data_IF_252704203492
#
_entry.id   IF_252704203492
#
_cell.length_a   1.000
_cell.length_b   1.000
_cell.length_c   1.000
_cell.angle_alpha   90.00
_cell.angle_beta   90.00
_cell.angle_gamma   90.00
#
_symmetry.space_group_name_H-M   'P 1'
#
loop_
_entity.id
_entity.type
_entity.pdbx_description
1 polymer ?
#
# COMPACT_ATOMS: atom_id res chain seq x y z
N UNK A 1 22.17 -53.82 -46.15
CA UNK A 1 21.42 -52.35 -46.21
C UNK A 1 20.61 -51.86 -45.18
N UNK A 2 19.57 -52.64 -44.25
CA UNK A 2 18.98 -52.32 -43.62
C UNK A 2 19.33 -51.78 -41.97
N UNK A 3 20.58 -52.20 -41.94
CA UNK A 3 21.18 -51.53 -40.51
C UNK A 3 21.63 -49.58 -40.41
N UNK A 4 21.70 -49.32 -41.67
CA UNK A 4 21.91 -47.59 -42.09
C UNK A 4 21.20 -47.19 -41.91
N UNK A 5 19.71 -47.56 -42.34
CA UNK A 5 18.43 -46.69 -42.01
C UNK A 5 17.80 -46.69 -40.86
N UNK A 6 17.69 -47.52 -39.52
CA UNK A 6 17.27 -47.46 -38.60
C UNK A 6 18.62 -46.47 -37.79
N UNK A 7 19.28 -46.26 -37.69
CA UNK A 7 20.25 -45.41 -37.00
C UNK A 7 19.93 -44.11 -37.63
N UNK A 8 20.29 -43.82 -38.47
CA UNK A 8 19.43 -42.48 -39.34
C UNK A 8 18.09 -42.05 -38.72
N UNK A 9 17.09 -42.93 -38.66
CA UNK A 9 15.67 -42.37 -38.46
C UNK A 9 15.77 -42.29 -36.75
N UNK A 10 17.00 -42.92 -36.04
CA UNK A 10 16.67 -43.26 -34.48
C UNK A 10 17.54 -41.57 -33.84
N UNK A 11 18.37 -41.33 -35.23
CA UNK A 11 19.35 -39.64 -34.76
C UNK A 11 18.72 -39.10 -35.05
N UNK A 12 17.55 -38.91 -36.34
CA UNK A 12 16.41 -38.11 -36.58
C UNK A 12 15.44 -37.90 -35.24
N UNK A 13 14.94 -38.79 -34.73
CA UNK A 13 13.71 -39.02 -33.87
C UNK A 13 14.62 -38.23 -32.67
N UNK A 14 16.02 -38.56 -32.13
CA UNK A 14 16.85 -37.87 -30.95
C UNK A 14 17.19 -36.42 -31.18
N UNK A 15 17.52 -36.08 -32.63
CA UNK A 15 17.48 -34.53 -32.98
C UNK A 15 16.26 -33.95 -32.63
N UNK A 16 14.86 -34.00 -33.60
CA UNK A 16 13.68 -33.45 -32.95
C UNK A 16 13.02 -33.66 -31.68
N UNK A 17 13.76 -34.87 -30.82
CA UNK A 17 13.99 -34.21 -29.58
C UNK A 17 14.27 -33.59 -28.47
N UNK A 18 15.78 -33.53 -28.78
CA UNK A 18 16.25 -32.74 -28.76
C UNK A 18 16.50 -30.85 -29.07
N UNK A 19 16.11 -31.01 -30.73
CA UNK A 19 15.41 -29.59 -30.60
C UNK A 19 13.62 -28.99 -30.00
N UNK A 20 13.22 -29.80 -30.00
CA UNK A 20 12.16 -29.33 -29.05
C UNK A 20 12.71 -29.78 -27.07
N UNK A 21 13.15 -30.28 -26.92
CA UNK A 21 13.60 -30.09 -25.49
C UNK A 21 14.41 -28.31 -25.64
N UNK A 22 15.13 -28.11 -26.43
CA UNK A 22 15.68 -26.79 -26.59
C UNK A 22 14.75 -25.51 -27.42
N UNK A 23 13.49 -25.90 -28.05
CA UNK A 23 12.30 -25.51 -27.71
C UNK A 23 10.94 -24.79 -27.04
N UNK A 24 11.45 -25.90 -26.19
CA UNK A 24 10.54 -25.58 -25.21
C UNK A 24 11.28 -24.95 -24.05
N UNK A 25 12.39 -24.15 -24.40
CA UNK A 25 12.97 -23.39 -22.91
C UNK A 25 12.90 -21.88 -22.92
N UNK A 26 12.19 -21.55 -24.22
CA UNK A 26 11.73 -19.93 -24.08
C UNK A 26 10.99 -19.65 -23.22
N UNK A 27 11.27 -19.44 -22.34
CA UNK A 27 10.23 -18.33 -21.54
C UNK A 27 9.62 -19.16 -20.08
N UNK A 28 9.51 -20.17 -19.79
CA UNK A 28 9.58 -20.55 -18.13
C UNK A 28 9.73 -19.87 -17.00
N UNK A 29 10.23 -19.06 -17.18
CA UNK A 29 10.36 -18.09 -15.86
C UNK A 29 9.52 -16.91 -15.67
N UNK A 30 8.70 -16.59 -16.99
CA UNK A 30 7.80 -15.36 -16.91
C UNK A 30 6.12 -16.20 -16.12
N UNK A 31 5.98 -15.88 -14.87
CA UNK A 31 4.90 -15.86 -14.63
C UNK A 31 4.04 -14.63 -13.51
N UNK A 32 2.45 -14.89 -13.20
CA UNK A 32 2.06 -14.08 -12.59
C UNK A 32 2.02 -14.17 -10.90
N UNK A 33 1.99 -13.12 -10.58
CA UNK A 33 2.22 -13.23 -8.96
C UNK A 33 0.77 -12.42 -8.29
N UNK A 34 0.18 -12.81 -7.72
CA UNK A 34 -1.04 -12.11 -6.82
C UNK A 34 -0.89 -11.73 -5.44
N UNK A 35 -0.80 -10.59 -5.16
CA UNK A 35 -0.89 -10.26 -3.32
C UNK A 35 -1.70 -10.16 -3.21
N UNK A 36 -2.93 -11.02 -2.50
CA UNK A 36 -3.81 -10.71 -1.79
C UNK A 36 -3.36 -9.99 -0.06
N UNK A 37 -4.29 -8.81 -0.29
CA UNK A 37 -3.95 -7.95 1.02
C UNK A 37 -5.58 -7.42 1.57
N UNK A 38 -6.05 -7.11 2.98
CA UNK A 38 -7.29 -6.55 3.48
C UNK A 38 -6.37 -4.94 4.00
N UNK A 39 -5.14 -4.66 4.61
CA UNK A 39 -4.67 -3.77 5.11
C UNK A 39 -3.60 -4.61 6.22
N UNK A 40 -4.38 -5.43 6.81
CA UNK A 40 -3.53 -6.46 8.13
C UNK A 40 -3.05 -7.71 7.83
N UNK A 41 -3.17 -8.10 6.60
CA UNK A 41 -2.45 -9.69 6.28
C UNK A 41 -2.54 -9.89 4.92
N UNK A 42 -1.32 -10.31 4.47
CA UNK A 42 -1.19 -10.65 3.36
C UNK A 42 -0.64 -11.96 2.64
N UNK A 43 -1.22 -12.33 1.46
CA UNK A 43 -1.04 -13.65 0.93
C UNK A 43 -0.37 -13.96 -0.18
N UNK A 44 0.17 -14.58 -1.00
CA UNK A 44 1.09 -14.46 -2.23
C UNK A 44 0.82 -15.58 -3.22
N UNK A 45 0.43 -15.72 -3.94
CA UNK A 45 -0.12 -16.96 -4.98
C UNK A 45 0.51 -16.53 -6.16
N UNK A 46 1.14 -17.78 -6.98
CA UNK A 46 1.79 -17.51 -7.97
C UNK A 46 0.54 -18.39 -8.98
N UNK A 47 0.73 -18.11 -10.22
CA UNK A 47 -0.06 -18.91 -11.57
C UNK A 47 0.74 -20.00 -11.81
N UNK A 48 1.43 -20.03 -11.69
CA UNK A 48 3.11 -21.24 -12.30
C UNK A 48 2.34 -22.37 -12.14
N UNK A 49 2.25 -23.18 -12.91
CA UNK A 49 2.02 -25.08 -13.52
C UNK A 49 2.70 -25.57 -12.11
N UNK A 50 2.32 -26.65 -11.21
CA UNK A 50 3.08 -27.56 -10.77
C UNK A 50 3.85 -28.10 -10.98
N UNK A 51 3.98 -28.56 -12.85
CA UNK A 51 5.07 -28.87 -13.47
C UNK A 51 6.37 -27.79 -13.23
N UNK A 52 6.49 -26.70 -12.53
CA UNK A 52 7.37 -25.59 -12.93
C UNK A 52 7.08 -25.11 -11.81
N UNK A 53 6.99 -25.42 -10.47
CA UNK A 53 6.58 -24.51 -9.11
C UNK A 53 7.68 -23.28 -9.10
N UNK A 54 7.25 -22.23 -9.00
CA UNK A 54 7.82 -20.96 -8.50
C UNK A 54 8.82 -21.64 -7.33
N UNK A 55 9.86 -21.13 -6.48
CA UNK A 55 10.74 -21.52 -5.36
C UNK A 55 9.94 -20.72 -4.13
N UNK A 56 9.71 -21.77 -3.35
CA UNK A 56 9.02 -21.51 -2.12
C UNK A 56 9.91 -19.91 -1.41
N UNK A 57 10.64 -20.38 -1.39
CA UNK A 57 11.55 -18.75 -0.43
C UNK A 57 11.58 -18.02 -1.40
N UNK A 58 11.26 -17.58 -2.36
CA UNK A 58 10.74 -16.50 -3.58
C UNK A 58 9.19 -16.12 -2.66
N UNK A 59 8.37 -16.86 -2.63
CA UNK A 59 6.83 -16.62 -2.43
C UNK A 59 7.36 -16.28 -0.63
N UNK A 60 7.59 -16.67 -0.24
CA UNK A 60 8.03 -16.14 1.42
C UNK A 60 8.84 -14.86 1.46
N UNK A 61 10.05 -14.61 0.63
CA UNK A 61 10.50 -13.21 0.81
C UNK A 61 9.16 -12.10 0.28
N UNK A 62 8.41 -12.15 -0.95
CA UNK A 62 7.54 -11.88 -1.72
C UNK A 62 6.71 -11.59 -0.32
N UNK A 63 6.38 -12.15 0.48
CA UNK A 63 5.24 -12.17 1.03
C UNK A 63 5.48 -11.03 2.80
N UNK A 64 6.58 -11.23 2.95
CA UNK A 64 7.56 -10.60 3.92
C UNK A 64 7.81 -9.44 3.42
N UNK A 65 8.17 -9.07 2.21
CA UNK A 65 8.05 -7.51 2.11
C UNK A 65 7.07 -6.97 1.51
N UNK A 66 6.03 -7.48 1.20
CA UNK A 66 4.49 -7.21 0.97
C UNK A 66 3.43 -6.80 2.34
N UNK A 67 3.99 -7.84 2.89
CA UNK A 67 3.27 -7.29 4.16
C UNK A 67 4.08 -5.85 4.75
N UNK A 68 5.41 -5.61 4.90
CA UNK A 68 5.97 -4.47 5.12
C UNK A 68 5.64 -3.11 4.33
N UNK A 69 5.49 -3.45 2.76
CA UNK A 69 5.35 -2.58 2.05
C UNK A 69 3.46 -1.92 1.98
N UNK A 70 2.36 -3.18 2.34
CA UNK A 70 1.19 -2.82 2.54
C UNK A 70 1.16 -1.64 4.08
N UNK A 71 2.09 -2.33 4.97
CA UNK A 71 1.95 -1.15 5.94
C UNK A 71 2.75 0.29 6.15
N UNK A 72 3.59 -0.23 5.51
CA UNK A 72 4.24 1.71 4.99
C UNK A 72 3.15 2.59 4.55
N UNK A 73 3.24 3.70 4.81
CA UNK A 73 2.43 4.62 4.23
C UNK A 73 3.06 5.24 3.18
N UNK A 74 3.82 5.31 2.94
CA UNK A 74 4.68 5.47 1.52
C UNK A 74 4.71 5.05 0.68
N UNK A 75 4.68 3.82 0.91
CA UNK A 75 4.29 2.52 0.24
C UNK A 75 3.37 2.98 -1.24
N UNK A 76 3.35 2.54 -2.58
CA UNK A 76 2.21 2.70 -3.81
C UNK A 76 2.05 1.12 -4.60
N UNK A 77 1.40 0.96 -5.47
CA UNK A 77 1.44 0.22 -6.29
C UNK A 77 2.09 -0.02 -6.81
N UNK A 78 2.72 1.01 -7.50
CA UNK A 78 3.94 0.55 -8.16
C UNK A 78 5.68 0.77 -7.30
N UNK A 79 5.97 0.94 -6.12
CA UNK A 79 6.51 0.62 -5.55
C UNK A 79 6.25 -0.90 -5.23
N UNK A 80 4.99 -1.24 -4.58
CA UNK A 80 5.30 -3.43 -4.34
C UNK A 80 5.44 -3.68 -5.40
N UNK A 81 4.95 -3.62 -6.92
CA UNK A 81 5.58 -4.27 -8.16
C UNK A 81 6.69 -3.85 -8.45
N UNK A 82 7.46 -3.57 -8.24
CA UNK A 82 8.99 -2.85 -8.32
C UNK A 82 9.61 -3.55 -7.55
N UNK A 83 9.72 -3.85 -5.67
CA UNK A 83 10.08 -4.79 -5.02
C UNK A 83 9.44 -6.06 -5.32
N UNK A 84 8.53 -6.58 -5.97
CA UNK A 84 8.22 -7.89 -6.05
C UNK A 84 9.45 -8.45 -7.28
N UNK A 85 9.14 -7.32 -8.41
CA UNK A 85 9.88 -8.02 -9.46
C UNK A 85 11.73 -7.90 -9.46
N UNK A 86 11.94 -7.32 -8.07
CA UNK A 86 13.30 -7.20 -7.70
C UNK A 86 13.66 -8.50 -7.07
N UNK A 87 12.90 -8.93 -6.86
CA UNK A 87 12.66 -10.01 -5.73
C UNK A 87 13.05 -11.08 -6.82
N UNK A 88 11.78 -11.35 -7.56
CA UNK A 88 12.01 -12.10 -8.59
C UNK A 88 13.30 -12.59 -9.39
N UNK A 89 14.09 -11.55 -9.82
CA UNK A 89 14.83 -11.30 -10.15
C UNK A 89 16.35 -11.80 -9.93
N UNK A 90 15.95 -12.04 -8.47
CA UNK A 90 17.09 -12.61 -7.50
C UNK A 90 17.12 -14.41 -7.62
N UNK A 91 16.00 -14.68 -8.15
CA UNK A 91 15.35 -16.08 -8.28
C UNK A 91 15.50 -16.37 -9.89
N UNK A 92 15.88 -15.89 -10.96
CA UNK A 92 16.00 -15.52 -12.28
C UNK A 92 14.29 -15.70 -12.81
N UNK A 93 13.61 -15.16 -12.30
CA UNK A 93 11.90 -14.84 -12.60
C UNK A 93 11.53 -13.74 -13.68
N UNK A 94 10.73 -13.23 -14.26
CA UNK A 94 9.93 -12.00 -14.41
C UNK A 94 8.72 -12.15 -14.29
N UNK A 95 8.46 -11.64 -13.39
CA UNK A 95 7.08 -11.57 -12.71
C UNK A 95 5.79 -10.43 -13.41
N UNK A 96 4.43 -10.50 -13.00
CA UNK A 96 3.42 -9.56 -13.65
C UNK A 96 2.86 -9.71 -11.89
N UNK A 97 2.56 -8.66 -11.83
CA UNK A 97 2.34 -8.56 -10.38
C UNK A 97 0.90 -7.60 -10.13
N UNK A 98 0.12 -8.05 -9.40
CA UNK A 98 -1.28 -8.32 -9.31
C UNK A 98 -1.22 -7.71 -7.98
N UNK A 99 -2.10 -6.77 -7.33
CA UNK A 99 -2.61 -6.82 -5.88
C UNK A 99 -3.86 -6.41 -5.71
N UNK A 100 -5.14 -7.35 -4.88
CA UNK A 100 -6.49 -7.65 -5.11
C UNK A 100 -6.60 -7.30 -3.51
N UNK A 101 -7.43 -6.35 -2.92
CA UNK A 101 -8.12 -6.25 -1.71
C UNK A 101 -9.45 -6.12 -1.86
N UNK A 102 -10.07 -6.21 -0.81
CA UNK A 102 -11.60 -5.78 -0.48
C UNK A 102 -12.43 -4.72 -0.98
N UNK A 103 -11.63 -4.04 -1.84
CA UNK A 103 -11.87 -2.84 -2.35
C UNK A 103 -11.50 -3.14 -4.65
N UNK A 104 -11.00 -3.81 -4.15
CA UNK A 104 -11.20 -4.92 -6.01
C UNK A 104 -9.44 -4.63 -6.21
N UNK A 105 -9.25 -4.92 -7.98
CA UNK A 105 -7.87 -5.33 -7.74
C UNK A 105 -7.02 -3.94 -7.80
N UNK A 106 -5.78 -3.99 -7.85
CA UNK A 106 -4.98 -3.00 -7.60
C UNK A 106 -4.90 -1.42 -6.50
N UNK A 107 -5.84 -1.84 -5.35
CA UNK A 107 -6.35 -1.10 -4.25
C UNK A 107 -5.76 -1.51 -3.45
N UNK A 108 -4.72 -0.56 -2.72
CA UNK A 108 -4.10 -0.58 -1.73
C UNK A 108 -4.30 -0.02 -0.35
N UNK A 109 -4.95 -1.28 0.70
CA UNK A 109 -5.44 -0.88 1.82
C UNK A 109 -4.55 -0.71 2.87
N UNK A 110 -4.82 0.21 3.75
CA UNK A 110 -3.56 0.25 4.57
C UNK A 110 -4.94 0.60 6.46
N UNK A 111 -3.79 -0.61 7.18
CA UNK A 111 -4.73 -0.29 8.70
C UNK A 111 -4.12 1.25 9.57
N UNK A 112 -4.89 1.63 10.17
CA UNK A 112 -4.32 2.41 10.67
C UNK A 112 -5.26 3.09 12.13
N UNK A 113 -4.75 3.58 13.32
CA UNK A 113 -5.46 3.82 14.40
C UNK A 113 -5.70 5.56 14.90
N UNK A 114 -6.72 5.64 14.69
CA UNK A 114 -7.29 6.91 15.20
C UNK A 114 -6.47 7.74 16.76
N UNK A 115 -5.71 8.71 15.97
CA UNK A 115 -5.57 9.31 17.84
C UNK A 115 -5.78 10.69 17.98
N UNK A 116 -6.24 11.06 19.18
CA UNK A 116 -6.81 12.25 19.84
C UNK A 116 -8.75 12.61 19.19
N UNK A 117 -8.76 13.46 19.83
CA UNK A 117 -10.31 13.59 19.81
C UNK A 117 -10.57 14.67 18.71
N UNK A 118 -10.02 15.06 17.79
CA UNK A 118 -10.15 16.43 16.96
C UNK A 118 -11.10 15.48 15.63
N UNK A 119 -11.71 14.15 15.50
CA UNK A 119 -12.52 13.85 14.75
C UNK A 119 -13.60 13.39 15.67
N UNK A 120 -14.01 13.56 16.98
CA UNK A 120 -15.49 13.05 17.01
C UNK A 120 -16.69 13.80 16.95
N UNK A 121 -17.36 13.63 16.94
CA UNK A 121 -18.51 12.27 16.93
C UNK A 121 -17.99 11.12 15.91
N UNK A 122 -17.05 11.32 14.76
CA UNK A 122 -17.23 10.78 13.84
C UNK A 122 -16.18 9.38 14.11
N UNK A 123 -14.83 10.34 14.52
CA UNK A 123 -14.12 9.00 14.81
C UNK A 123 -13.72 8.99 16.30
N UNK A 124 -13.54 8.04 16.71
CA UNK A 124 -13.03 7.99 18.63
C UNK A 124 -11.43 7.81 18.76
N UNK A 125 -10.79 7.90 19.58
CA UNK A 125 -9.64 8.05 19.61
C UNK A 125 -9.44 6.32 20.16
N UNK A 126 -8.54 5.80 19.20
CA UNK A 126 -8.22 4.51 19.59
C UNK A 126 -9.13 3.59 18.46
N UNK A 127 -9.61 4.30 17.95
CA UNK A 127 -10.44 3.69 16.54
C UNK A 127 -9.89 3.22 15.23
N UNK A 128 -9.36 1.70 14.88
CA UNK A 128 -9.36 1.11 14.22
C UNK A 128 -10.03 1.62 12.60
N UNK A 129 -9.34 2.35 11.44
CA UNK A 129 -9.58 2.81 10.04
C UNK A 129 -8.69 1.45 9.07
N UNK A 130 -9.86 1.68 8.13
CA UNK A 130 -9.24 0.72 6.87
C UNK A 130 -9.00 2.38 5.80
N UNK A 131 -7.70 2.74 5.28
CA UNK A 131 -7.77 3.83 4.19
C UNK A 131 -7.57 3.08 3.31
N UNK A 132 -8.01 3.12 2.07
CA UNK A 132 -7.57 3.02 1.00
C UNK A 132 -6.29 3.95 0.08
N UNK A 133 -5.14 3.57 0.00
CA UNK A 133 -4.43 4.92 -0.59
C UNK A 133 -4.32 5.24 -2.09
N UNK A 134 -5.08 6.03 -2.06
CA UNK A 134 -5.99 6.62 -3.33
C UNK A 134 -5.38 8.07 -3.89
N UNK A 135 -5.45 9.08 -4.62
CA UNK A 135 -5.19 9.83 -4.77
C UNK A 135 -6.89 10.82 -5.55
N UNK A 136 -7.66 9.70 -5.16
CA UNK A 136 -9.09 9.82 -5.91
C UNK A 136 -10.16 10.37 -4.65
N UNK A 137 -9.95 11.54 -4.43
CA UNK A 137 -11.25 11.97 -3.08
C UNK A 137 -11.51 12.82 -3.24
N UNK A 138 -13.32 13.56 -2.72
CA UNK A 138 -14.19 14.96 -2.73
C UNK A 138 -14.14 15.47 -1.69
N UNK A 139 -14.95 16.19 -2.07
CA UNK A 139 -15.39 17.20 -0.50
C UNK A 139 -16.41 16.26 -0.04
N UNK A 140 -16.56 16.12 1.35
CA UNK A 140 -17.07 14.95 2.35
C UNK A 140 -16.42 13.94 2.70
N UNK A 141 -14.91 13.78 1.86
CA UNK A 141 -14.50 12.52 2.47
C UNK A 141 -13.62 12.69 3.69
N UNK A 142 -13.89 11.38 4.28
CA UNK A 142 -12.48 11.52 5.22
C UNK A 142 -11.29 10.89 4.66
N UNK A 143 -10.14 11.56 4.94
CA UNK A 143 -8.98 11.22 4.94
C UNK A 143 -7.71 11.21 5.55
N UNK A 144 -6.61 10.45 5.14
CA UNK A 144 -5.60 10.51 5.67
C UNK A 144 -4.59 11.32 5.48
N UNK A 145 -3.68 12.23 5.57
CA UNK A 145 -2.97 13.53 5.19
C UNK A 145 -1.03 13.38 5.99
N UNK A 146 -1.02 13.97 5.18
CA UNK A 146 0.67 14.33 5.89
C UNK A 146 0.80 15.63 6.02
N UNK A 147 0.75 16.03 7.15
CA UNK A 147 1.14 17.12 8.43
C UNK A 147 2.56 17.48 8.40
N UNK A 148 3.01 18.93 8.35
CA UNK A 148 4.37 18.96 8.15
C UNK A 148 4.39 18.98 9.93
N UNK A 149 3.61 19.63 10.96
CA UNK A 149 4.10 19.84 12.10
C UNK A 149 3.26 18.52 13.07
N UNK A 150 2.30 17.78 12.57
CA UNK A 150 1.65 16.72 12.90
C UNK A 150 1.92 15.23 12.41
N UNK A 151 2.97 15.36 11.46
CA UNK A 151 3.06 14.11 10.40
C UNK A 151 1.71 13.39 9.86
N UNK A 152 1.04 12.22 10.72
CA UNK A 152 -0.44 11.61 10.11
C UNK A 152 -1.11 12.25 10.59
N UNK A 153 -2.50 13.25 9.95
CA UNK A 153 -3.37 13.30 10.70
C UNK A 153 -4.82 12.71 9.84
N UNK A 154 -5.96 12.73 10.48
CA UNK A 154 -7.59 12.03 10.01
C UNK A 154 -8.06 13.14 9.97
N UNK A 155 -8.92 13.75 8.83
CA UNK A 155 -9.74 14.75 8.64
C UNK A 155 -10.38 14.82 7.13
N UNK A 156 -11.78 15.59 7.87
CA UNK A 156 -12.87 15.78 6.78
C UNK A 156 -12.29 16.86 5.54
N UNK A 157 -12.22 16.25 4.54
CA UNK A 157 -12.22 17.07 3.15
C UNK A 157 -13.73 17.75 3.06
N UNK A 158 -13.47 19.35 3.18
CA UNK A 158 -13.99 20.60 3.13
C UNK A 158 -13.99 21.22 1.81
N UNK A 159 -13.06 21.32 1.14
CA UNK A 159 -12.70 21.86 -0.11
C UNK A 159 -11.87 21.34 -0.51
N UNK A 160 -12.04 21.55 -2.21
CA UNK A 160 -11.00 21.58 -2.90
C UNK A 160 -10.66 22.46 -4.13
N UNK A 161 -9.59 22.93 -3.89
CA UNK A 161 -9.25 24.38 -4.61
C UNK A 161 -7.96 23.51 -5.56
N UNK A 162 -7.68 23.51 -6.99
CA UNK A 162 -6.95 23.02 -7.97
C UNK A 162 -6.30 21.67 -6.72
N UNK A 163 -4.39 22.31 -6.87
CA UNK A 163 -3.61 21.44 -6.18
C UNK A 163 -3.81 21.56 -4.66
N UNK A 164 -4.72 22.30 -3.84
CA UNK A 164 -5.06 22.38 -2.65
C UNK A 164 -5.92 21.98 -2.20
N UNK A 165 -6.04 20.95 -0.65
CA UNK A 165 -7.27 20.76 -0.32
C UNK A 165 -7.45 21.47 1.02
N UNK A 166 -8.65 22.13 1.86
CA UNK A 166 -9.29 22.11 2.93
C UNK A 166 -9.37 21.20 3.55
N UNK A 167 -8.94 20.87 4.63
CA UNK A 167 -8.98 20.06 5.65
C UNK A 167 -9.51 20.20 7.34
N UNK A 168 -10.57 19.61 7.61
CA UNK A 168 -11.20 19.99 8.68
C UNK A 168 -11.64 19.25 9.97
N UNK A 169 -11.29 19.16 11.17
CA UNK A 169 -12.07 18.64 11.91
C UNK A 169 -13.08 18.76 11.89
N UNK A 170 -14.02 17.73 12.47
CA UNK A 170 -15.47 17.23 12.62
C UNK A 170 -15.43 17.87 14.37
N UNK A 171 -15.02 17.82 15.09
CA UNK A 171 -14.58 18.22 16.58
C UNK A 171 -14.37 19.42 16.56
N UNK A 172 -15.57 20.46 16.46
CA UNK A 172 -15.36 21.86 16.90
C UNK A 172 -15.19 22.62 18.36
N UNK A 173 -15.07 21.43 19.38
CA UNK A 173 -15.09 22.05 20.86
C UNK A 173 -13.66 22.89 21.15
N UNK A 174 -13.47 23.86 21.65
CA UNK A 174 -12.21 24.16 21.85
C UNK A 174 -12.06 23.89 23.41
N UNK A 175 -11.16 23.19 23.39
CA UNK A 175 -10.94 22.29 25.31
C UNK A 175 -9.61 23.60 26.03
N UNK A 176 -10.07 24.09 27.04
CA UNK A 176 -8.97 24.86 27.79
C UNK A 176 -7.93 23.88 28.53
N UNK A 177 -6.88 23.61 28.43
CA UNK A 177 -5.77 22.84 28.61
C UNK A 177 -5.45 22.99 30.05
N UNK A 178 -5.07 24.37 30.50
CA UNK A 178 -4.20 24.86 31.63
C UNK A 178 -4.53 26.70 31.67
N UNK A 179 -4.39 26.76 33.00
CA UNK A 179 -4.19 28.30 33.33
C UNK A 179 -3.22 28.53 33.63
N UNK A 180 -2.34 29.22 33.17
CA UNK A 180 -1.03 29.69 33.77
C UNK A 180 -0.64 31.26 33.99
N UNK A 181 -0.04 31.05 35.08
CA UNK A 181 0.04 32.86 36.01
C UNK A 181 1.31 33.03 34.94
N UNK A 182 1.38 34.16 34.62
CA UNK A 182 2.56 34.57 34.10
C UNK A 182 2.45 36.04 34.97
N UNK A 183 3.70 36.78 35.50
CA UNK A 183 4.32 37.73 36.03
C UNK A 183 4.76 38.87 34.67
N UNK A 184 4.21 39.71 33.98
CA UNK A 184 4.27 40.49 33.19
C UNK A 184 4.02 41.82 33.73
N UNK A 185 5.36 42.72 33.38
CA UNK A 185 5.82 44.11 33.97
C UNK A 185 5.16 43.75 35.73
N UNK A 186 5.48 42.90 36.57
CA UNK A 186 5.12 43.04 37.92
C UNK A 186 3.42 43.30 38.13
N UNK A 187 3.03 42.58 37.29
CA UNK A 187 1.22 41.95 36.99
C UNK A 187 1.18 40.59 37.09
N UNK A 188 0.27 39.92 38.06
CA UNK A 188 0.33 38.51 37.48
C UNK A 188 -1.24 38.42 36.65
N UNK A 189 -1.11 37.73 35.30
CA UNK A 189 -1.75 37.51 34.55
C UNK A 189 -2.28 36.22 34.17
N UNK A 190 -3.71 35.93 34.48
CA UNK A 190 -3.81 34.61 33.90
C UNK A 190 -3.87 34.84 32.53
N UNK A 191 -2.84 33.40 31.92
CA UNK A 191 -2.76 33.20 30.80
C UNK A 191 -3.94 31.73 30.10
N UNK A 192 -4.65 31.66 30.04
CA UNK A 192 -5.22 30.06 29.17
C UNK A 192 -4.26 29.77 28.33
N UNK A 193 -4.05 28.54 27.74
CA UNK A 193 -3.78 27.67 26.72
C UNK A 193 -5.08 26.93 26.18
N UNK A 194 -5.43 27.08 25.18
CA UNK A 194 -6.29 26.40 24.49
C UNK A 194 -6.03 25.60 23.40
N UNK A 195 -6.92 24.22 23.27
CA UNK A 195 -6.86 23.63 22.35
C UNK A 195 -7.89 23.86 21.18
N UNK A 196 -7.66 24.38 19.94
CA UNK A 196 -8.76 24.48 18.92
C UNK A 196 -8.85 23.54 18.57
N UNK A 197 -9.71 23.48 17.06
CA UNK A 197 -10.08 22.69 16.03
C UNK A 197 -9.06 22.73 14.69
N UNK A 198 -8.45 21.79 14.57
CA UNK A 198 -7.19 22.01 13.28
C UNK A 198 -7.95 22.36 11.70
N UNK A 199 -7.63 23.25 11.74
CA UNK A 199 -8.45 23.29 10.00
C UNK A 199 -7.17 24.35 9.22
N UNK A 200 -7.13 23.15 8.06
CA UNK A 200 -5.64 23.58 7.60
C UNK A 200 -5.89 23.40 5.46
N UNK A 201 -5.20 23.95 4.97
CA UNK A 201 -4.63 23.70 3.64
C UNK A 201 -3.40 22.61 3.65
N UNK A 202 -3.82 21.86 2.88
CA UNK A 202 -2.33 21.14 2.53
C UNK A 202 -2.71 20.63 0.72
N UNK A 203 -1.16 20.71 0.44
CA UNK A 203 -1.32 20.56 -0.81
C UNK A 203 -2.01 18.89 -1.30
N UNK A 204 -2.70 18.45 -2.79
CA UNK A 204 -3.16 17.43 -2.71
C UNK A 204 -2.39 16.59 -2.51
N UNK A 205 -1.17 16.59 -2.82
CA UNK A 205 -0.36 15.40 -3.04
C UNK A 205 0.18 14.99 -1.63
N UNK A 206 -0.26 15.39 -0.47
CA UNK A 206 0.08 14.93 1.01
C UNK A 206 -1.04 13.84 1.60
N UNK A 207 -2.53 13.97 0.53
CA UNK A 207 -3.37 13.20 0.76
C UNK A 207 -3.14 11.54 0.51
N UNK A 208 -2.93 10.63 1.77
CA UNK A 208 -2.46 9.41 1.64
C UNK A 208 -3.70 8.43 1.08
N UNK A 209 -4.97 8.77 1.34
CA UNK A 209 -5.69 8.28 0.92
C UNK A 209 -7.14 7.83 1.92
N UNK A 210 -8.43 8.13 1.22
CA UNK A 210 -9.60 7.94 2.27
C UNK A 210 -9.76 6.82 2.72
N UNK A 211 -10.56 7.17 3.68
CA UNK A 211 -10.90 6.09 4.87
C UNK A 211 -12.43 5.72 4.16
N UNK A 212 -12.17 4.20 3.96
CA UNK A 212 -13.65 3.80 3.55
C UNK A 212 -14.10 2.65 4.58
N UNK A 213 -13.13 1.92 5.52
CA UNK A 213 -14.13 0.97 6.60
C UNK A 213 -13.59 2.21 8.40
N UNK A 214 -14.84 2.49 8.94
CA UNK A 214 -14.50 3.30 10.21
C UNK A 214 -15.65 2.77 11.19
#
# INVERSE_FOLDING_TARGET
MKLRTGIIIGLLVLAVAAGSAIFLSTNHNTTEITIETNGTAVSVQSASSWLFPVPDAMLEEMKTKALADVEDVDSSLGSIQTDMQNIASKYNYTVQVKIKSQFGENQLPLLATVKGTSMIPTLQDGQQIIVLKTSNFQAGDLVVARHPDYHLIVKRVAEINGTQVYLKSDNRQVETVSNQIRNVNGVQQIVTIQKTPLDTWLPKTNVVGVVKVY
#
